data_IF_748368650259
#
_entry.id   IF_748368650259
#
_cell.length_a   1.000
_cell.length_b   1.000
_cell.length_c   1.000
_cell.angle_alpha   90.00
_cell.angle_beta   90.00
_cell.angle_gamma   90.00
#
_symmetry.space_group_name_H-M   'P 1'
#
loop_
_entity.id
_entity.type
_entity.pdbx_description
1 polymer ?
#
# COMPACT_ATOMS: atom_id res chain seq x y z
N UNK A 1 -17.27 27.27 -22.81
CA UNK A 1 -15.80 26.77 -22.54
C UNK A 1 -15.83 26.02 -21.59
N UNK A 2 -16.00 26.78 -20.77
CA UNK A 2 -15.71 26.56 -19.54
C UNK A 2 -16.30 24.80 -18.83
N UNK A 3 -17.64 25.56 -19.29
CA UNK A 3 -19.36 24.70 -18.61
C UNK A 3 -18.73 23.02 -19.24
N UNK A 4 -18.10 23.06 -20.46
CA UNK A 4 -18.18 21.80 -20.71
C UNK A 4 -16.91 20.63 -19.69
N UNK A 5 -16.30 21.48 -19.63
CA UNK A 5 -15.22 20.61 -18.87
C UNK A 5 -16.04 20.57 -17.01
N UNK A 6 -16.56 21.24 -16.84
CA UNK A 6 -17.41 21.15 -15.93
C UNK A 6 -18.18 20.31 -15.75
N UNK A 7 -18.71 20.11 -16.62
CA UNK A 7 -20.20 19.12 -16.69
C UNK A 7 -19.59 17.58 -16.81
N UNK A 8 -18.51 17.12 -17.18
CA UNK A 8 -18.04 16.03 -17.54
C UNK A 8 -17.68 15.55 -16.09
N UNK A 9 -17.88 14.53 -15.54
CA UNK A 9 -17.99 13.81 -14.26
C UNK A 9 -17.00 13.21 -14.32
N UNK A 10 -16.06 12.64 -13.71
CA UNK A 10 -14.94 11.75 -13.58
C UNK A 10 -15.50 10.11 -13.18
N UNK A 11 -15.55 9.03 -13.75
CA UNK A 11 -16.03 8.01 -13.50
C UNK A 11 -14.83 7.32 -13.05
N UNK A 12 -14.81 6.69 -11.43
CA UNK A 12 -13.86 5.87 -10.76
C UNK A 12 -13.97 4.77 -10.77
N UNK A 13 -13.46 3.96 -11.30
CA UNK A 13 -13.48 2.36 -11.55
C UNK A 13 -12.19 1.72 -10.57
N UNK A 14 -12.97 0.88 -9.51
CA UNK A 14 -12.08 0.19 -8.77
C UNK A 14 -11.99 -1.00 -9.06
N UNK A 15 -10.44 -1.77 -8.47
CA UNK A 15 -10.39 -2.97 -9.26
C UNK A 15 -10.12 -3.91 -7.68
N UNK A 16 -10.72 -4.66 -7.90
CA UNK A 16 -10.70 -5.34 -6.41
C UNK A 16 -9.34 -6.39 -6.54
N UNK A 17 -9.26 -6.83 -5.09
CA UNK A 17 -8.12 -8.20 -5.28
C UNK A 17 -8.60 -9.12 -6.36
N UNK A 18 -10.36 -9.61 -6.24
CA UNK A 18 -10.78 -10.61 -6.83
C UNK A 18 -10.83 -10.49 -8.76
N UNK A 19 -10.96 -9.06 -8.87
CA UNK A 19 -10.77 -8.97 -10.31
C UNK A 19 -9.55 -9.16 -10.41
N UNK A 20 -7.91 -9.02 -9.68
CA UNK A 20 -6.76 -8.72 -10.26
C UNK A 20 -6.49 -10.12 -10.86
N UNK A 21 -6.46 -10.89 -9.65
CA UNK A 21 -6.60 -12.36 -9.53
C UNK A 21 -6.82 -12.85 -10.90
N UNK A 22 -8.29 -13.10 -11.03
CA UNK A 22 -9.07 -13.52 -12.45
C UNK A 22 -7.82 -12.62 -13.75
N UNK A 23 -7.93 -11.92 -13.66
CA UNK A 23 -6.79 -11.09 -14.62
C UNK A 23 -5.63 -11.68 -14.73
N UNK A 24 -4.67 -11.97 -13.94
CA UNK A 24 -3.88 -13.06 -13.94
C UNK A 24 -3.66 -14.16 -14.15
N UNK A 25 -4.79 -14.94 -13.79
CA UNK A 25 -5.78 -15.95 -14.51
C UNK A 25 -5.67 -16.17 -16.39
N UNK A 26 -6.67 -14.97 -16.62
CA UNK A 26 -6.42 -15.08 -17.68
C UNK A 26 -5.26 -14.95 -18.91
N UNK A 27 -4.15 -14.43 -18.59
CA UNK A 27 -3.15 -14.07 -18.68
C UNK A 27 -2.14 -15.43 -18.76
N UNK A 28 -2.33 -15.81 -17.94
CA UNK A 28 -1.63 -16.96 -17.83
C UNK A 28 -2.04 -18.64 -18.06
N UNK A 29 -2.97 -18.80 -17.76
CA UNK A 29 -4.04 -19.87 -18.17
C UNK A 29 -4.46 -20.34 -17.04
N UNK A 30 -3.59 -20.46 -16.29
CA UNK A 30 -3.86 -21.16 -14.35
C UNK A 30 -5.45 -20.73 -14.14
N UNK A 31 -5.65 -21.72 -12.98
CA UNK A 31 -6.56 -21.32 -12.14
C UNK A 31 -7.20 -20.66 -11.35
N UNK A 32 -8.00 -20.04 -11.37
CA UNK A 32 -8.55 -18.88 -10.52
C UNK A 32 -7.85 -19.07 -8.94
N UNK A 33 -8.13 -20.46 -8.65
CA UNK A 33 -8.07 -20.63 -7.26
C UNK A 33 -6.61 -20.59 -6.96
N UNK A 34 -5.89 -20.93 -7.50
CA UNK A 34 -4.35 -21.22 -7.76
C UNK A 34 -3.87 -19.94 -7.63
N UNK A 35 -4.08 -19.06 -8.12
CA UNK A 35 -3.41 -17.42 -8.17
C UNK A 35 -4.20 -17.00 -7.31
N UNK A 36 -5.60 -16.93 -6.62
CA UNK A 36 -5.97 -16.70 -5.34
C UNK A 36 -4.73 -17.32 -4.31
N UNK A 37 -4.48 -18.40 -4.13
CA UNK A 37 -4.23 -18.60 -2.80
C UNK A 37 -2.46 -18.15 -2.90
N UNK A 38 -1.52 -18.02 -4.55
CA UNK A 38 -0.44 -17.69 -4.52
C UNK A 38 -0.54 -16.17 -4.07
N UNK A 39 -1.55 -14.99 -4.13
CA UNK A 39 -2.05 -13.60 -4.07
C UNK A 39 -2.23 -13.62 -2.08
N UNK A 40 -2.62 -14.44 -1.43
CA UNK A 40 -2.65 -14.52 -0.16
C UNK A 40 -1.27 -14.67 0.27
N UNK A 41 -0.78 -15.51 -0.28
CA UNK A 41 0.43 -16.14 0.53
C UNK A 41 1.20 -14.44 0.47
N UNK A 42 1.62 -14.13 -0.57
CA UNK A 42 1.98 -12.76 -1.09
C UNK A 42 1.93 -12.10 -0.17
N UNK A 43 0.41 -11.27 -0.12
CA UNK A 43 -0.03 -10.34 1.08
C UNK A 43 0.40 -11.01 2.48
N UNK A 44 0.09 -12.35 3.00
CA UNK A 44 0.91 -12.82 3.96
C UNK A 44 2.32 -12.29 4.56
N UNK A 45 3.07 -13.02 3.38
CA UNK A 45 4.34 -13.35 3.64
C UNK A 45 4.48 -11.23 3.74
N UNK A 46 4.25 -10.14 3.10
CA UNK A 46 4.52 -8.77 2.70
C UNK A 46 3.91 -8.28 4.80
N UNK A 47 2.81 -8.73 5.19
CA UNK A 47 2.76 -8.45 6.22
C UNK A 47 3.15 -8.37 7.41
N UNK A 48 3.85 -10.12 7.42
CA UNK A 48 4.90 -10.35 8.32
C UNK A 48 6.26 -9.90 7.96
N UNK A 49 6.54 -9.30 6.68
CA UNK A 49 8.14 -8.71 7.26
C UNK A 49 7.70 -7.38 7.14
N UNK A 50 6.62 -6.72 7.28
CA UNK A 50 6.02 -5.54 7.34
C UNK A 50 6.79 -4.99 8.68
N UNK A 51 5.75 -6.24 9.74
CA UNK A 51 5.43 -6.20 11.08
C UNK A 51 7.03 -6.51 12.09
N UNK A 52 7.74 -6.97 10.95
CA UNK A 52 9.16 -6.86 11.59
C UNK A 52 10.21 -5.78 12.01
N UNK A 53 9.62 -4.77 12.26
CA UNK A 53 10.65 -3.65 11.92
C UNK A 53 10.23 -3.26 13.64
N UNK A 54 11.57 -2.63 13.71
CA UNK A 54 11.98 -2.83 15.57
C UNK A 54 12.28 -1.69 15.59
N UNK A 55 12.85 -1.42 16.81
CA UNK A 55 13.39 0.27 17.26
C UNK A 55 15.32 0.06 16.41
N UNK A 56 15.72 -0.77 15.47
CA UNK A 56 17.15 -0.81 15.25
C UNK A 56 16.99 -0.95 13.79
N UNK A 57 15.67 -1.49 13.48
CA UNK A 57 15.38 -1.73 11.97
C UNK A 57 14.33 -1.21 11.31
N UNK A 58 14.40 -0.55 10.09
CA UNK A 58 13.16 -0.30 9.44
C UNK A 58 13.13 -1.26 8.56
N UNK A 59 11.97 -1.39 7.77
CA UNK A 59 12.14 -2.86 7.04
C UNK A 59 11.11 -1.56 5.33
N UNK A 60 12.12 -2.51 4.53
CA UNK A 60 11.54 -1.57 2.93
C UNK A 60 11.29 -2.84 1.69
N UNK A 61 10.44 -3.21 1.63
CA UNK A 61 9.75 -4.48 0.82
C UNK A 61 9.75 -3.47 -1.21
N UNK A 62 9.92 -3.76 -1.93
CA UNK A 62 10.22 -3.71 -3.43
C UNK A 62 8.61 -4.58 -3.72
N UNK A 63 8.00 -4.17 -3.34
CA UNK A 63 6.71 -4.35 -4.16
C UNK A 63 6.51 -5.02 -5.41
N UNK A 64 6.64 -3.76 -6.13
CA UNK A 64 7.05 -3.78 -7.92
C UNK A 64 7.98 -3.15 -8.37
N UNK A 65 8.64 -3.09 -9.54
CA UNK A 65 9.72 -2.05 -9.73
C UNK A 65 8.95 -1.08 -9.96
N UNK A 66 9.72 0.06 -8.89
CA UNK A 66 8.70 1.33 -8.84
C UNK A 66 7.93 1.57 -7.72
N UNK A 67 7.41 0.23 -6.91
CA UNK A 67 6.44 0.44 -5.93
C UNK A 67 7.09 -0.13 -4.78
N UNK A 68 7.38 1.08 -3.69
CA UNK A 68 7.95 0.31 -2.63
C UNK A 68 7.15 0.37 -1.39
N UNK A 69 6.87 -0.64 -0.27
CA UNK A 69 6.42 -0.19 0.97
C UNK A 69 7.76 -0.58 2.22
N UNK A 70 7.44 0.63 3.08
CA UNK A 70 8.29 1.02 3.68
C UNK A 70 7.57 0.92 4.99
N UNK A 71 8.07 0.33 6.33
CA UNK A 71 7.54 0.36 7.66
C UNK A 71 8.47 0.97 8.62
N UNK A 72 8.09 1.86 9.59
CA UNK A 72 8.81 1.70 10.92
C UNK A 72 7.94 1.33 11.92
N UNK A 73 9.07 0.87 12.98
CA UNK A 73 8.14 1.11 14.40
C UNK A 73 8.02 2.30 15.12
N UNK A 74 6.97 2.87 15.78
CA UNK A 74 7.66 4.19 16.28
C UNK A 74 7.24 3.35 18.07
N UNK A 75 7.87 3.55 18.98
CA UNK A 75 7.97 3.39 20.35
C UNK A 75 6.95 4.14 21.43
N UNK A 76 6.99 3.27 22.44
CA UNK A 76 5.66 3.72 23.46
C UNK A 76 5.68 5.17 23.70
N UNK A 77 5.05 6.34 24.08
CA UNK A 77 5.36 7.70 24.23
C UNK A 77 4.16 8.01 25.19
N UNK A 78 4.85 8.54 25.99
CA UNK A 78 4.23 9.01 27.66
C UNK A 78 3.96 10.66 27.33
N UNK A 79 2.96 11.19 27.34
CA UNK A 79 2.96 12.74 27.27
C UNK A 79 2.41 13.47 28.71
N UNK A 80 2.84 14.15 29.06
CA UNK A 80 1.66 14.84 30.51
C UNK A 80 0.78 16.14 29.86
N UNK A 81 -0.32 15.84 29.84
CA UNK A 81 -1.19 16.95 29.53
C UNK A 81 -1.39 18.22 30.22
N UNK A 82 -0.33 19.45 30.00
CA UNK A 82 -0.25 20.34 31.03
C UNK A 82 -1.35 21.24 31.75
N UNK A 83 -2.21 21.22 30.98
CA UNK A 83 -3.61 21.82 31.61
C UNK A 83 -4.06 20.72 32.59
N UNK A 84 -4.31 19.22 32.05
CA UNK A 84 -5.23 18.63 32.87
C UNK A 84 -4.15 17.77 34.09
N UNK A 85 -2.71 17.85 33.54
CA UNK A 85 -2.12 16.97 34.30
C UNK A 85 -2.23 15.27 34.28
N UNK A 86 -3.16 15.37 33.55
CA UNK A 86 -3.27 13.49 32.88
C UNK A 86 -1.77 13.35 31.93
N UNK A 87 -1.85 12.10 32.16
CA UNK A 87 -0.60 11.28 31.58
C UNK A 87 -1.62 10.74 30.61
N UNK A 88 -0.71 10.95 29.23
CA UNK A 88 -1.21 10.36 27.99
C UNK A 88 -0.25 9.41 27.35
N UNK A 89 -0.58 8.11 27.38
CA UNK A 89 0.23 7.17 26.77
C UNK A 89 0.09 6.64 25.43
N UNK A 90 0.88 6.99 24.47
CA UNK A 90 0.75 6.72 22.74
C UNK A 90 1.17 4.58 23.00
N UNK A 91 0.59 4.01 22.64
CA UNK A 91 0.93 2.69 22.36
C UNK A 91 2.19 2.66 21.40
N UNK A 92 2.87 1.41 21.34
CA UNK A 92 3.83 1.21 19.99
C UNK A 92 2.85 1.04 19.13
N UNK A 93 3.58 1.26 17.85
CA UNK A 93 2.66 0.56 16.28
C UNK A 93 3.59 0.40 15.06
N UNK A 94 3.16 -0.36 13.94
CA UNK A 94 4.00 -0.35 13.18
C UNK A 94 3.51 0.70 12.08
N UNK A 95 3.82 2.06 11.25
CA UNK A 95 3.90 3.10 10.53
C UNK A 95 4.17 2.11 9.14
N UNK A 96 3.18 1.96 8.30
CA UNK A 96 3.98 1.71 6.83
C UNK A 96 3.42 2.75 5.60
N UNK A 97 4.22 3.11 4.92
CA UNK A 97 4.48 4.03 4.20
C UNK A 97 4.36 3.49 2.51
N UNK A 98 3.63 3.91 1.48
CA UNK A 98 4.18 3.24 0.22
C UNK A 98 4.88 4.53 -0.21
N UNK A 99 5.40 4.07 -1.47
CA UNK A 99 6.27 5.22 -2.29
C UNK A 99 6.09 4.82 -3.69
N UNK A 100 6.08 5.79 -4.59
CA UNK A 100 5.99 4.86 -6.12
C UNK A 100 6.97 5.82 -7.04
N UNK A 101 8.23 5.66 -7.66
CA UNK A 101 9.30 6.39 -8.10
C UNK A 101 8.86 7.33 -9.06
N UNK A 102 9.37 8.49 -9.44
CA UNK A 102 9.46 9.01 -10.50
C UNK A 102 8.98 8.35 -11.78
N UNK A 103 9.87 7.31 -12.22
CA UNK A 103 9.81 6.38 -13.03
C UNK A 103 8.97 5.53 -13.73
N UNK A 104 8.04 5.13 -12.47
CA UNK A 104 7.27 4.03 -12.61
C UNK A 104 5.96 5.39 -12.95
N UNK A 105 5.84 6.21 -12.63
CA UNK A 105 5.02 7.25 -12.86
C UNK A 105 5.03 7.84 -14.41
N UNK A 106 6.25 7.69 -15.26
CA UNK A 106 6.87 7.81 -16.34
C UNK A 106 6.07 6.70 -17.23
N UNK A 107 6.51 5.66 -16.97
CA UNK A 107 6.25 4.18 -17.61
C UNK A 107 4.59 4.13 -17.89
N UNK A 108 3.61 4.63 -16.47
CA UNK A 108 2.33 4.35 -16.66
C UNK A 108 1.53 5.39 -18.15
N UNK A 109 2.41 6.73 -17.43
CA UNK A 109 2.14 7.77 -19.06
C UNK A 109 2.37 7.24 -19.96
N UNK A 110 3.41 6.71 -20.15
CA UNK A 110 4.08 6.47 -21.55
C UNK A 110 3.38 5.15 -22.72
N UNK A 111 2.84 4.13 -21.63
CA UNK A 111 2.09 3.09 -21.80
C UNK A 111 0.52 3.22 -22.81
N UNK A 112 0.08 4.33 -21.85
CA UNK A 112 -0.98 5.05 -22.72
C UNK A 112 -1.02 5.60 -23.98
N UNK A 113 0.31 6.35 -24.55
CA UNK A 113 0.27 6.30 -25.90
C UNK A 113 0.49 5.17 -26.95
#
# INVERSE_FOLDING_TARGET
MKDSLKSQEKVKHTYTKDMLVRNIADMCGENMSTIRNIYNLLEQSVAKLLSSADLNTDISIRLFEGITIDSTFIPEKTKVNNLTGKVITATSKIKPKANITRSYCEKLTNHNK
#
